data_IF_950125695016
#
_entry.id   IF_950125695016
#
_cell.length_a   1.000
_cell.length_b   1.000
_cell.length_c   1.000
_cell.angle_alpha   90.00
_cell.angle_beta   90.00
_cell.angle_gamma   90.00
#
_symmetry.space_group_name_H-M   'P 1'
#
loop_
_entity.id
_entity.type
_entity.pdbx_description
1 polymer ?
#
# COMPACT_ATOMS: atom_id res chain seq x y z
N UNK A 1 -0.37 -9.01 22.07
CA UNK A 1 -1.35 -8.35 23.60
C UNK A 1 -2.45 -8.18 23.00
N UNK A 2 -2.95 -7.95 21.69
CA UNK A 2 -3.97 -8.13 20.63
C UNK A 2 -4.45 -6.26 21.06
N UNK A 3 -3.54 -5.42 21.47
CA UNK A 3 -4.24 -4.37 22.57
C UNK A 3 -4.44 -3.64 20.74
N UNK A 4 -4.70 -3.79 19.63
CA UNK A 4 -4.75 -2.64 18.56
C UNK A 4 -5.54 -3.85 17.39
N UNK A 5 -6.96 -3.31 17.02
CA UNK A 5 -7.74 -4.31 15.88
C UNK A 5 -6.80 -4.54 14.47
N UNK A 6 -6.85 -5.98 14.32
CA UNK A 6 -6.18 -6.69 13.46
C UNK A 6 -7.18 -7.06 12.43
N UNK A 7 -6.86 -6.76 11.22
CA UNK A 7 -7.93 -7.41 9.96
C UNK A 7 -6.93 -8.07 9.02
N UNK A 8 -7.10 -9.87 8.81
CA UNK A 8 -6.93 -10.60 7.77
C UNK A 8 -7.37 -10.68 6.79
N UNK A 9 -7.32 -10.27 5.53
CA UNK A 9 -7.81 -10.31 4.41
C UNK A 9 -7.34 -11.77 3.97
N UNK A 10 -7.62 -12.77 3.85
CA UNK A 10 -7.54 -14.04 3.19
C UNK A 10 -8.53 -15.02 2.47
N UNK A 11 -8.24 -16.09 1.73
CA UNK A 11 -8.98 -17.35 0.82
C UNK A 11 -10.19 -17.70 1.38
N UNK A 12 -9.86 -18.27 3.11
CA UNK A 12 -10.14 -19.09 3.58
C UNK A 12 -11.29 -19.15 4.50
N UNK A 13 -11.48 -17.93 5.35
CA UNK A 13 -12.59 -17.79 5.91
C UNK A 13 -13.09 -16.36 6.68
N UNK A 14 -14.18 -16.03 7.04
CA UNK A 14 -14.40 -14.74 7.59
C UNK A 14 -15.16 -14.49 8.83
N UNK A 15 -14.95 -13.68 9.74
CA UNK A 15 -14.91 -13.67 11.09
C UNK A 15 -14.02 -13.15 12.07
N UNK A 16 -14.60 -13.24 13.02
CA UNK A 16 -13.98 -12.58 14.18
C UNK A 16 -13.87 -13.77 15.51
N UNK A 17 -12.30 -13.71 15.22
CA UNK A 17 -12.23 -15.16 16.09
C UNK A 17 -10.48 -14.63 17.09
N UNK A 18 -11.01 -14.40 18.32
CA UNK A 18 -9.61 -14.22 19.11
C UNK A 18 -9.25 -12.74 19.48
N UNK A 19 -10.00 -12.00 18.86
CA UNK A 19 -10.11 -10.38 18.72
C UNK A 19 -9.11 -10.47 17.27
N UNK A 20 -8.86 -11.56 15.79
CA UNK A 20 -8.70 -10.98 14.90
C UNK A 20 -10.21 -11.15 14.00
N UNK A 21 -10.36 -9.80 13.44
CA UNK A 21 -11.24 -10.12 11.96
C UNK A 21 -10.44 -10.31 10.74
N UNK A 22 -11.16 -11.59 10.52
CA UNK A 22 -10.97 -12.28 9.08
C UNK A 22 -11.76 -11.63 8.23
N UNK A 23 -11.12 -11.14 6.81
CA UNK A 23 -11.67 -10.99 5.66
C UNK A 23 -12.06 -11.80 4.76
N UNK A 24 -13.24 -12.78 4.30
CA UNK A 24 -12.38 -13.33 2.71
C UNK A 24 -12.34 -12.99 2.07
N UNK A 25 -11.20 -12.92 1.08
CA UNK A 25 -11.76 -13.00 -0.55
C UNK A 25 -11.48 -13.64 -1.26
N UNK A 26 -11.69 -13.55 -2.87
CA UNK A 26 -11.91 -14.87 -3.67
C UNK A 26 -10.96 -14.19 -4.28
N UNK A 27 -10.53 -15.42 -5.82
CA UNK A 27 -9.31 -15.30 -6.10
C UNK A 27 -10.00 -15.00 -7.79
N UNK A 28 -11.22 -15.06 -8.16
CA UNK A 28 -11.98 -14.44 -9.19
C UNK A 28 -12.17 -12.95 -9.49
N UNK A 29 -11.64 -12.04 -8.71
CA UNK A 29 -11.67 -10.74 -8.50
C UNK A 29 -9.89 -10.07 -8.30
N UNK A 30 -10.19 -8.77 -8.40
CA UNK A 30 -8.83 -8.14 -8.33
C UNK A 30 -9.10 -8.03 -6.96
N UNK A 31 -7.21 -8.46 -6.32
CA UNK A 31 -7.20 -8.03 -4.79
C UNK A 31 -7.64 -6.49 -4.21
N UNK A 32 -7.14 -6.17 -4.86
CA UNK A 32 -6.85 -4.25 -4.60
C UNK A 32 -8.02 -3.64 -4.35
N UNK A 33 -9.49 -3.88 -4.85
CA UNK A 33 -10.71 -3.42 -5.10
C UNK A 33 -11.10 -4.30 -3.87
N UNK A 34 -10.97 -5.63 -3.92
CA UNK A 34 -11.39 -6.34 -2.81
C UNK A 34 -10.77 -6.12 -1.35
N UNK A 35 -10.21 -5.52 -0.85
CA UNK A 35 -9.26 -4.86 0.15
C UNK A 35 -9.39 -3.56 0.13
N UNK A 36 -9.65 -2.20 -0.66
CA UNK A 36 -10.42 -1.29 -0.69
C UNK A 36 -11.82 -1.20 -0.42
N UNK A 37 -12.50 -2.35 -0.87
CA UNK A 37 -14.33 -2.46 -0.66
C UNK A 37 -14.51 -2.97 0.88
N UNK A 38 -13.54 -3.66 1.33
CA UNK A 38 -13.67 -4.22 2.75
C UNK A 38 -13.17 -2.94 3.72
N UNK A 39 -12.36 -2.20 3.53
CA UNK A 39 -12.25 -1.58 4.52
C UNK A 39 -13.01 -0.21 4.38
N UNK A 40 -13.48 0.16 3.56
CA UNK A 40 -15.00 0.69 3.19
C UNK A 40 -15.81 0.14 4.12
N UNK A 41 -16.35 -0.94 4.00
CA UNK A 41 -17.51 -1.61 4.71
C UNK A 41 -17.02 -1.38 6.14
N UNK A 42 -15.54 -1.62 6.70
CA UNK A 42 -15.18 -1.51 7.72
C UNK A 42 -15.19 -0.05 8.59
N UNK A 43 -15.47 0.76 7.83
CA UNK A 43 -15.49 2.62 7.90
C UNK A 43 -13.67 3.10 7.95
N UNK A 44 -13.25 1.94 7.39
CA UNK A 44 -11.66 2.31 7.20
C UNK A 44 -11.47 3.06 5.87
N UNK A 45 -11.12 4.16 6.26
CA UNK A 45 -11.16 5.85 4.95
C UNK A 45 -10.07 5.80 4.56
N UNK A 46 -8.51 5.33 5.27
CA UNK A 46 -7.83 5.84 5.03
C UNK A 46 -6.96 4.76 5.60
N UNK A 47 -5.75 4.38 4.74
CA UNK A 47 -4.95 3.06 4.82
C UNK A 47 -3.07 3.47 4.32
N UNK A 48 -2.49 3.18 5.14
CA UNK A 48 -1.00 3.54 4.77
C UNK A 48 -0.48 1.83 3.85
N UNK A 49 0.16 1.95 2.61
CA UNK A 49 0.38 0.64 1.97
C UNK A 49 2.09 0.92 2.53
N UNK A 50 2.57 -0.27 3.21
CA UNK A 50 4.22 0.14 3.08
C UNK A 50 4.73 -1.05 2.26
N UNK A 51 3.96 -2.15 2.57
CA UNK A 51 4.58 -3.18 1.01
C UNK A 51 3.97 -4.65 1.14
N UNK A 52 4.68 -5.83 0.92
CA UNK A 52 5.80 -5.71 0.21
C UNK A 52 5.83 -5.01 -1.17
N UNK A 53 6.72 -5.11 -1.94
CA UNK A 53 6.77 -4.82 -3.71
C UNK A 53 5.55 -5.17 -4.11
N UNK A 54 5.55 -6.27 -4.81
CA UNK A 54 4.31 -7.34 -4.93
C UNK A 54 2.83 -6.23 -5.21
N UNK A 55 2.80 -6.28 -3.86
CA UNK A 55 1.66 -5.61 -2.91
C UNK A 55 1.15 -3.99 -3.34
N UNK A 56 2.33 -3.04 -2.73
CA UNK A 56 2.12 -1.82 -3.20
C UNK A 56 2.57 -1.62 -4.76
N UNK A 57 3.31 -2.36 -5.62
CA UNK A 57 2.74 -2.15 -6.57
C UNK A 57 1.27 -2.50 -7.72
N UNK A 58 0.83 -2.99 -6.97
CA UNK A 58 -0.54 -3.09 -7.40
C UNK A 58 -2.00 -2.29 -7.11
N UNK A 59 -1.42 -2.25 -6.14
CA UNK A 59 -1.99 -0.38 -5.91
C UNK A 59 -1.22 0.52 -6.92
N UNK A 60 -0.43 0.59 -6.75
CA UNK A 60 -0.19 1.68 -8.48
C UNK A 60 -1.01 1.39 -9.74
N UNK A 61 -0.25 -0.23 -10.27
CA UNK A 61 -1.11 -0.29 -11.42
C UNK A 61 -2.52 0.11 -11.31
N UNK A 62 -3.55 -0.58 -10.12
CA UNK A 62 -4.87 -0.54 -10.25
C UNK A 62 -5.32 1.22 -10.11
N UNK A 63 -4.08 2.30 -10.20
CA UNK A 63 -4.65 3.45 -9.81
C UNK A 63 -5.32 3.84 -8.40
N UNK A 64 -5.20 3.09 -7.93
CA UNK A 64 -5.83 2.79 -6.16
C UNK A 64 -4.89 3.95 -5.31
N UNK A 65 -4.44 4.71 -5.42
CA UNK A 65 -3.96 5.24 -4.55
C UNK A 65 -4.03 7.16 -4.76
N UNK A 66 -3.81 8.11 -3.12
CA UNK A 66 -3.76 9.31 -3.81
C UNK A 66 -2.71 9.93 -3.49
N UNK A 67 -1.40 9.51 -2.63
CA UNK A 67 -0.42 10.10 -2.56
C UNK A 67 1.07 9.08 -1.89
N UNK A 68 1.68 9.07 -2.85
CA UNK A 68 3.15 8.14 -2.85
C UNK A 68 4.35 8.65 -1.98
N UNK A 69 4.79 8.52 -1.00
CA UNK A 69 6.26 9.02 -0.54
C UNK A 69 7.12 7.58 -0.95
N UNK A 70 8.25 8.53 -1.68
CA UNK A 70 9.18 7.83 -1.98
C UNK A 70 10.59 8.12 -1.01
N UNK A 71 10.88 7.67 -0.10
CA UNK A 71 12.26 7.72 0.56
C UNK A 71 13.54 6.90 0.32
N UNK A 72 14.31 7.48 0.09
CA UNK A 72 15.98 7.07 -0.78
C UNK A 72 16.98 7.38 -0.12
N UNK A 73 17.55 6.80 0.41
CA UNK A 73 19.23 6.79 0.89
C UNK A 73 19.60 7.11 -0.35
N UNK A 74 21.04 8.39 0.03
CA UNK A 74 21.45 8.88 -1.17
C UNK A 74 22.79 7.98 -0.92
N UNK A 75 23.40 7.46 -0.08
CA UNK A 75 25.01 6.98 0.39
C UNK A 75 24.84 5.38 0.52
N UNK A 76 23.07 4.52 0.15
CA UNK A 76 23.64 3.26 -0.09
C UNK A 76 23.15 2.78 -1.40
N UNK A 77 24.17 2.01 -1.89
CA UNK A 77 23.24 1.38 -2.92
C UNK A 77 23.33 -0.36 -2.96
N UNK A 78 22.14 -0.86 -3.36
CA UNK A 78 22.04 -2.15 -3.60
C UNK A 78 22.37 -2.60 -4.83
N UNK A 79 22.96 -3.66 -4.67
CA UNK A 79 23.43 -4.26 -5.97
C UNK A 79 22.68 -5.33 -6.38
N UNK A 80 21.83 -5.84 -5.38
CA UNK A 80 20.86 -6.90 -5.50
C UNK A 80 19.93 -7.28 -4.31
N UNK A 81 18.66 -7.56 -5.04
CA UNK A 81 17.18 -7.31 -3.66
C UNK A 81 16.61 -7.49 -5.07
N UNK A 82 15.49 -7.31 -4.05
CA UNK A 82 13.77 -6.83 -4.84
C UNK A 82 13.37 -5.70 -5.19
N UNK A 83 13.35 -5.38 -6.34
CA UNK A 83 13.05 -4.19 -6.78
C UNK A 83 12.36 -3.57 -6.00
N UNK A 84 12.41 -2.28 -6.38
CA UNK A 84 11.37 -1.09 -5.57
C UNK A 84 10.06 -1.41 -6.44
N UNK A 85 8.61 -0.53 -6.01
CA UNK A 85 7.98 -0.48 -6.91
C UNK A 85 8.37 0.36 -8.14
N UNK A 86 7.10 0.50 -9.65
CA UNK A 86 7.67 1.27 -9.63
C UNK A 86 6.29 2.58 -9.86
N UNK A 87 7.09 4.02 -9.80
CA UNK A 87 5.75 4.51 -10.12
C UNK A 87 5.72 5.76 -11.12
N UNK A 88 4.71 4.69 -11.72
CA UNK A 88 4.48 5.50 -13.48
C UNK A 88 3.52 6.15 -13.41
N UNK A 89 3.01 7.46 -14.08
CA UNK A 89 2.25 7.96 -14.64
C UNK A 89 1.89 9.44 -13.38
N UNK A 90 3.23 9.60 -12.59
CA UNK A 90 2.92 10.24 -11.12
C UNK A 90 4.04 11.64 -11.47
N UNK A 91 2.69 12.74 -10.61
CA UNK A 91 4.24 14.18 -10.46
C UNK A 91 4.62 14.03 -9.23
N UNK A 92 6.00 15.08 -9.33
CA UNK A 92 6.55 15.18 -7.86
C UNK A 92 5.77 16.42 -7.60
N UNK A 93 5.62 16.27 -6.03
CA UNK A 93 5.34 17.88 -5.41
C UNK A 93 5.81 18.03 -4.53
N UNK A 94 6.93 17.60 -4.14
CA UNK A 94 8.04 18.31 -3.16
C UNK A 94 9.00 17.10 -3.05
N UNK A 95 10.15 17.56 -2.47
CA UNK A 95 11.17 17.11 -2.15
C UNK A 95 12.05 17.48 -0.47
N UNK A 96 12.33 16.68 -0.24
CA UNK A 96 12.75 17.37 1.62
C UNK A 96 13.83 15.83 1.83
N UNK A 97 14.89 16.69 2.50
CA UNK A 97 16.33 15.96 2.73
C UNK A 97 16.15 15.73 4.28
N UNK A 98 15.98 14.16 4.81
CA UNK A 98 16.24 13.83 5.99
C UNK A 98 17.35 13.09 6.54
N UNK A 99 18.48 13.60 6.86
CA UNK A 99 19.65 12.73 7.31
C UNK A 99 20.30 12.40 5.76
N UNK A 100 20.52 11.11 5.62
CA UNK A 100 21.10 10.82 4.45
C UNK A 100 20.29 10.60 3.59
N UNK A 101 18.68 10.73 3.72
CA UNK A 101 17.73 10.03 2.95
C UNK A 101 16.98 11.44 2.11
N UNK A 102 16.57 11.69 1.20
CA UNK A 102 15.93 12.09 0.54
C UNK A 102 14.28 11.41 0.31
N UNK A 103 13.09 12.48 1.02
CA UNK A 103 11.95 12.02 1.11
C UNK A 103 11.47 12.79 -0.38
N UNK A 104 10.58 12.34 -1.24
CA UNK A 104 9.93 12.31 -2.49
C UNK A 104 8.41 12.32 -2.15
N UNK A 105 7.35 13.30 -2.60
CA UNK A 105 5.99 13.19 -2.39
C UNK A 105 5.61 13.33 -3.87
N UNK A 106 4.75 12.18 -4.10
CA UNK A 106 3.93 12.08 -5.78
C UNK A 106 2.55 12.30 -5.33
N UNK A 107 1.91 12.39 -6.49
CA UNK A 107 0.47 12.44 -6.73
C UNK A 107 0.30 11.81 -7.91
N UNK A 108 -0.61 11.09 -8.08
CA UNK A 108 -0.99 10.09 -9.83
C UNK A 108 -1.52 11.22 -10.60
N UNK A 109 -0.85 11.82 -11.82
CA UNK A 109 -1.49 12.65 -12.42
C UNK A 109 -3.16 11.83 -13.51
N UNK A 110 -3.93 12.88 -13.27
CA UNK A 110 -5.20 12.54 -13.39
C UNK A 110 -5.31 12.91 -15.35
N UNK A 111 -5.84 12.39 -15.77
CA UNK A 111 -6.06 12.64 -17.39
C UNK A 111 -7.57 13.35 -17.19
N UNK A 112 -7.82 14.62 -17.07
CA UNK A 112 -9.40 14.72 -17.49
C UNK A 112 -10.05 14.62 -18.69
#
# INVERSE_FOLDING_TARGET
>A
DKSVKTIIFNTIKHGDEDGIFYYQVTEDVNLVHQVTNGLYQLRLLSVIIEGGARLTQSFIDENCWDEARVITNESLFVIEGVNAPELNNSELISTENSGTDIIRLFKPVTHN
#
